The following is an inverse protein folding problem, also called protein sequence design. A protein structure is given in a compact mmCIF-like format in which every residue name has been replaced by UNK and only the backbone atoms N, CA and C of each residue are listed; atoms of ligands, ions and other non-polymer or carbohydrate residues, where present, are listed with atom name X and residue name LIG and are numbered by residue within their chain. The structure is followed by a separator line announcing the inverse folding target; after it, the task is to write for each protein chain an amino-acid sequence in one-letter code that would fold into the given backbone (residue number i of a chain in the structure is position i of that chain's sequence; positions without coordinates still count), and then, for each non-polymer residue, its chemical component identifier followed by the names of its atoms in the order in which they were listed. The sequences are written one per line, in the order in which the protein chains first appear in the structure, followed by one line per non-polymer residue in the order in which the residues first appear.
data_IF_191155020178
#
_entry.id   IF_191155020178
#
_cell.length_a   1.000
_cell.length_b   1.000
_cell.length_c   1.000
_cell.angle_alpha   90.00
_cell.angle_beta   90.00
_cell.angle_gamma   90.00
#
_symmetry.space_group_name_H-M   'P 1'
#
loop_
_entity.id
_entity.type
_entity.pdbx_description
1 polymer ?
#
# COMPACT_ATOMS: atom_id res chain seq x y z
N UNK A 1 41.15 7.40 35.83
CA UNK A 1 39.92 7.02 34.85
C UNK A 1 39.73 6.38 33.67
N UNK A 2 39.72 4.70 34.01
CA UNK A 2 39.65 4.59 32.37
C UNK A 2 38.62 4.67 30.91
N UNK A 3 39.20 5.09 29.97
CA UNK A 3 38.44 6.06 29.05
C UNK A 3 38.16 4.86 28.07
N UNK A 4 37.65 4.19 27.75
CA UNK A 4 37.48 2.86 26.71
C UNK A 4 36.50 3.47 25.43
N UNK A 5 38.01 4.19 24.58
CA UNK A 5 36.91 4.49 23.49
C UNK A 5 37.14 3.48 22.25
N UNK A 6 37.17 2.68 22.56
CA UNK A 6 37.08 1.55 21.15
C UNK A 6 36.44 -0.15 22.31
N UNK A 7 35.98 -0.74 20.60
CA UNK A 7 35.54 -1.34 20.77
C UNK A 7 36.39 -3.28 20.20
N UNK A 8 36.43 -3.95 20.62
CA UNK A 8 36.93 -5.22 19.74
C UNK A 8 36.31 -6.42 19.62
N UNK A 9 35.53 -6.68 18.40
CA UNK A 9 34.32 -7.54 17.93
C UNK A 9 35.47 -9.21 17.71
N UNK A 10 34.87 -10.00 18.37
CA UNK A 10 34.96 -11.49 18.04
C UNK A 10 34.02 -12.22 17.16
N UNK A 11 34.59 -13.28 16.62
CA UNK A 11 34.20 -14.11 15.90
C UNK A 11 32.44 -14.28 16.27
N UNK A 12 31.51 -14.54 15.62
CA UNK A 12 30.09 -14.77 16.06
C UNK A 12 29.52 -13.21 16.60
N UNK A 13 30.08 -12.64 16.94
CA UNK A 13 29.27 -11.59 17.68
C UNK A 13 28.43 -10.88 16.80
N UNK A 14 27.94 -11.06 15.56
CA UNK A 14 26.66 -10.82 14.71
C UNK A 14 26.08 -11.72 15.77
N UNK A 15 25.82 -12.98 16.09
CA UNK A 15 24.79 -13.81 17.02
C UNK A 15 24.03 -12.99 17.97
N UNK A 16 24.85 -12.18 18.33
CA UNK A 16 24.63 -11.41 19.95
C UNK A 16 24.03 -10.26 19.57
N UNK A 17 22.94 -10.23 19.49
CA UNK A 17 22.01 -8.98 19.93
C UNK A 17 22.96 -7.71 21.00
N UNK A 18 23.11 -8.19 21.94
CA UNK A 18 24.38 -7.33 22.67
C UNK A 18 25.56 -6.37 22.11
N UNK A 19 26.08 -7.68 21.49
CA UNK A 19 27.40 -7.32 20.53
C UNK A 19 27.10 -6.46 19.34
N UNK A 20 25.89 -6.48 18.19
CA UNK A 20 25.45 -5.68 17.44
C UNK A 20 24.62 -4.23 18.28
N UNK A 21 24.57 -4.23 19.24
CA UNK A 21 24.09 -3.21 19.95
C UNK A 21 25.32 -2.02 20.22
N UNK A 22 26.21 -2.67 20.96
CA UNK A 22 27.57 -1.79 21.16
C UNK A 22 28.11 -1.74 19.96
N UNK A 23 28.52 -2.50 18.90
CA UNK A 23 28.78 -1.58 17.77
C UNK A 23 28.12 -0.66 17.17
N UNK A 24 26.74 -0.92 17.45
CA UNK A 24 26.21 0.14 16.94
C UNK A 24 26.30 1.72 17.60
N UNK A 25 26.83 1.44 19.08
CA UNK A 25 27.00 2.86 19.77
C UNK A 25 28.22 3.25 19.48
N UNK A 26 28.91 2.30 19.48
CA UNK A 26 30.37 2.58 19.16
C UNK A 26 30.93 3.38 18.16
N UNK A 27 30.00 3.42 16.76
CA UNK A 27 29.54 4.18 15.37
C UNK A 27 29.35 5.19 15.57
N UNK A 28 27.97 5.37 16.53
CA UNK A 28 27.70 6.64 16.57
C UNK A 28 28.34 7.63 17.75
N UNK A 29 29.52 6.70 18.69
CA UNK A 29 29.83 8.23 19.37
C UNK A 29 31.68 7.78 18.81
N UNK A 30 32.17 7.71 17.40
CA UNK A 30 33.10 7.92 16.75
C UNK A 30 33.79 7.16 17.60
N UNK A 31 34.11 5.83 17.76
CA UNK A 31 34.77 5.01 18.40
C UNK A 31 35.68 4.26 17.93
N UNK A 32 37.09 3.85 18.14
CA UNK A 32 37.77 2.81 17.71
C UNK A 32 37.00 1.26 17.50
N UNK A 33 36.72 0.84 16.31
CA UNK A 33 36.36 -0.47 15.98
C UNK A 33 37.50 -1.42 15.31
N UNK A 34 37.80 -2.71 16.33
CA UNK A 34 38.59 -3.57 15.52
C UNK A 34 37.91 -5.15 15.63
N UNK A 35 38.48 -6.01 14.62
CA UNK A 35 37.53 -7.01 14.20
C UNK A 35 38.70 -7.96 14.36
N UNK A 36 38.39 -9.37 15.32
CA UNK A 36 39.63 -10.29 15.49
C UNK A 36 39.27 -11.11 14.26
N UNK A 37 40.38 -11.76 13.89
CA UNK A 37 40.64 -12.80 12.81
C UNK A 37 39.37 -13.58 12.65
N UNK A 38 38.62 -13.72 11.75
CA UNK A 38 38.10 -14.45 11.48
C UNK A 38 36.21 -13.52 12.13
N UNK A 39 36.23 -12.83 12.33
CA UNK A 39 34.92 -11.66 12.82
C UNK A 39 34.58 -11.89 11.04
N UNK A 40 33.37 -11.59 11.07
CA UNK A 40 32.58 -10.96 9.70
C UNK A 40 32.51 -9.72 10.05
N UNK A 41 33.05 -8.72 8.91
CA UNK A 41 32.96 -7.51 8.55
C UNK A 41 31.41 -7.02 8.82
N UNK A 42 31.27 -5.66 9.07
CA UNK A 42 29.55 -5.26 9.16
C UNK A 42 29.34 -4.85 7.96
N UNK A 43 30.37 -4.66 6.90
CA UNK A 43 29.74 -4.84 4.93
C UNK A 43 29.10 -5.85 5.01
N UNK A 44 29.65 -6.38 5.21
CA UNK A 44 29.24 -8.35 5.07
C UNK A 44 27.91 -8.82 5.10
N UNK A 45 27.55 -8.14 6.80
CA UNK A 45 26.42 -8.27 7.51
C UNK A 45 24.95 -7.22 7.12
N UNK A 46 25.58 -5.76 6.15
CA UNK A 46 24.79 -5.13 5.59
C UNK A 46 24.28 -5.77 4.19
N UNK A 47 25.20 -6.28 3.70
CA UNK A 47 25.25 -7.30 2.39
C UNK A 47 23.83 -8.51 2.79
N UNK A 48 23.91 -8.97 3.82
CA UNK A 48 23.05 -10.42 4.28
C UNK A 48 21.74 -9.62 5.47
N UNK A 49 21.64 -8.49 5.69
CA UNK A 49 20.49 -8.25 6.22
C UNK A 49 19.27 -7.21 5.60
N UNK A 50 19.52 -6.90 4.35
CA UNK A 50 18.68 -6.67 3.01
C UNK A 50 18.15 -7.62 2.60
N UNK A 51 17.58 -8.11 3.02
CA UNK A 51 16.08 -8.94 2.59
C UNK A 51 15.21 -7.93 1.91
N UNK A 52 15.52 -7.16 0.61
CA UNK A 52 14.35 -6.71 -0.26
C UNK A 52 12.65 -7.44 -0.08
N UNK A 53 12.21 -6.39 0.38
CA UNK A 53 11.01 -6.28 0.41
C UNK A 53 10.50 -6.92 -0.51
N UNK A 54 9.74 -8.24 -0.75
CA UNK A 54 9.28 -8.49 -2.30
C UNK A 54 8.06 -7.41 -2.50
N UNK A 55 8.43 -6.91 -3.78
CA UNK A 55 8.03 -5.74 -4.43
C UNK A 55 6.58 -6.51 -4.71
N UNK A 56 5.78 -7.47 -4.99
CA UNK A 56 4.55 -8.14 -4.98
C UNK A 56 4.24 -8.78 -3.52
N UNK A 57 3.21 -8.64 -3.27
CA UNK A 57 2.29 -9.62 -1.88
C UNK A 57 1.10 -10.62 -2.51
N UNK A 58 0.79 -11.80 -1.95
CA UNK A 58 0.12 -12.80 -2.42
C UNK A 58 -1.39 -12.27 -1.91
N UNK A 59 -2.31 -11.71 -2.29
CA UNK A 59 -3.72 -11.96 -1.83
C UNK A 59 -4.58 -13.39 -2.22
N UNK A 60 -4.74 -13.73 -0.88
CA UNK A 60 -5.64 -15.21 -0.85
C UNK A 60 -6.64 -14.83 -1.90
N UNK A 61 -7.06 -16.44 -2.00
CA UNK A 61 -8.38 -16.09 -2.65
C UNK A 61 -9.60 -15.94 -1.70
N UNK A 62 -10.79 -15.40 -2.18
CA UNK A 62 -11.87 -14.45 -1.29
C UNK A 62 -13.21 -14.90 -1.75
N UNK A 63 -14.10 -14.73 -1.41
CA UNK A 63 -15.44 -14.82 -1.54
C UNK A 63 -15.80 -13.37 -1.41
N UNK A 64 -16.04 -12.19 -2.17
CA UNK A 64 -17.26 -11.50 -1.34
C UNK A 64 -18.31 -11.87 -1.02
N UNK A 65 -18.67 -10.46 -0.19
CA UNK A 65 -19.88 -10.89 0.40
C UNK A 65 -21.73 -11.07 -0.52
N UNK A 66 -21.58 -10.76 -1.59
CA UNK A 66 -22.57 -11.15 -2.91
C UNK A 66 -22.13 -12.37 -3.82
N UNK A 67 -21.07 -13.22 -3.04
CA UNK A 67 -20.57 -14.49 -3.29
C UNK A 67 -20.36 -14.67 -4.47
N UNK A 68 -19.36 -13.60 -5.01
CA UNK A 68 -18.62 -13.42 -6.26
C UNK A 68 -17.24 -13.92 -5.88
N UNK A 69 -16.60 -14.95 -5.97
CA UNK A 69 -14.85 -15.44 -6.03
C UNK A 69 -14.15 -14.72 -6.81
N UNK A 70 -13.18 -14.45 -5.82
CA UNK A 70 -11.90 -13.62 -6.57
C UNK A 70 -10.78 -14.94 -6.47
N UNK A 71 -10.22 -15.25 -7.37
CA UNK A 71 -8.94 -15.71 -6.89
C UNK A 71 -7.74 -15.37 -6.48
N UNK A 72 -6.88 -16.57 -6.07
CA UNK A 72 -5.50 -15.28 -6.05
C UNK A 72 -4.84 -14.85 -6.50
N UNK A 73 -4.16 -13.78 -6.09
CA UNK A 73 -3.46 -13.02 -7.23
C UNK A 73 -2.04 -12.25 -6.81
N UNK A 74 -1.21 -11.36 -7.10
CA UNK A 74 -0.32 -10.88 -6.39
C UNK A 74 -0.95 -9.15 -7.08
N UNK A 75 -0.56 -8.19 -6.07
CA UNK A 75 -0.51 -7.27 -5.89
C UNK A 75 0.68 -6.04 -5.39
N UNK A 76 1.34 -5.15 -6.34
CA UNK A 76 2.13 -4.25 -5.87
C UNK A 76 2.00 -4.13 -3.85
N UNK A 77 3.05 -4.21 -3.24
CA UNK A 77 3.04 -3.90 -2.10
C UNK A 77 2.23 -2.22 -1.87
N UNK A 78 3.91 -1.87 -2.91
CA UNK A 78 3.13 -0.38 -2.39
C UNK A 78 2.81 0.15 -3.79
N UNK A 79 2.37 1.79 -3.95
CA UNK A 79 1.62 1.83 -5.39
C UNK A 79 2.79 2.56 -6.34
N UNK A 80 2.84 2.26 -7.27
CA UNK A 80 3.75 2.30 -8.46
C UNK A 80 4.53 3.77 -8.64
N UNK A 81 5.61 3.08 -8.92
CA UNK A 81 6.68 4.52 -8.78
C UNK A 81 6.89 4.84 -10.37
N UNK A 82 7.35 5.75 -10.74
CA UNK A 82 7.80 5.56 -12.28
C UNK A 82 9.51 4.86 -12.23
N UNK A 83 9.34 3.71 -13.27
CA UNK A 83 10.67 2.92 -13.13
C UNK A 83 11.52 4.00 -14.41
N UNK A 84 12.62 3.22 -15.64
CA UNK A 84 13.29 3.53 -16.21
C UNK A 84 12.15 2.80 -17.52
N UNK A 85 12.37 4.43 -18.64
CA UNK A 85 11.62 3.94 -20.02
C UNK A 85 10.54 3.78 -19.61
N UNK A 86 9.68 4.14 -18.37
CA UNK A 86 8.31 4.66 -18.32
C UNK A 86 7.58 3.45 -18.07
N UNK A 87 8.07 2.49 -17.44
CA UNK A 87 8.11 0.84 -17.21
C UNK A 87 7.28 1.18 -15.16
N UNK A 88 6.21 0.82 -14.83
CA UNK A 88 5.98 0.54 -13.45
C UNK A 88 6.90 -0.09 -12.82
N UNK A 89 7.51 0.20 -11.79
CA UNK A 89 7.84 -0.38 -10.33
C UNK A 89 7.03 -0.63 -9.17
N UNK A 90 8.03 -1.46 -8.36
CA UNK A 90 6.89 -1.16 -6.59
C UNK A 90 8.02 -0.90 -5.97
N UNK A 91 8.37 -0.10 -5.24
CA UNK A 91 9.32 0.40 -4.27
C UNK A 91 9.10 1.49 -3.14
N UNK A 92 9.45 1.07 -2.04
CA UNK A 92 9.60 1.41 -0.61
C UNK A 92 10.08 2.79 -0.96
N UNK A 93 10.98 2.97 -1.43
CA UNK A 93 12.02 4.47 -0.96
C UNK A 93 11.10 5.42 -2.53
N UNK A 94 10.49 4.84 -3.27
CA UNK A 94 9.88 5.94 -4.72
C UNK A 94 8.78 6.28 -4.02
N UNK A 95 8.17 7.74 -4.25
CA UNK A 95 7.03 8.52 -4.26
C UNK A 95 6.01 7.67 -5.48
N UNK A 96 4.68 7.61 -4.93
CA UNK A 96 3.84 7.04 -5.81
C UNK A 96 3.74 8.01 -7.18
N UNK A 97 3.71 7.33 -8.52
CA UNK A 97 3.49 7.84 -9.70
C UNK A 97 2.73 8.33 -10.24
N UNK A 98 2.56 9.87 -9.81
CA UNK A 98 1.05 10.53 -10.05
C UNK A 98 1.29 11.49 -11.55
N UNK A 99 0.36 11.73 -11.73
CA UNK A 99 0.20 12.60 -13.02
C UNK A 99 -0.10 12.15 -13.95
N UNK A 100 -0.79 10.71 -14.08
CA UNK A 100 -0.51 9.84 -14.72
C UNK A 100 -2.38 9.60 -15.62
N UNK A 101 -2.23 9.43 -16.29
CA UNK A 101 -4.17 9.22 -17.19
C UNK A 101 -4.11 7.55 -16.92
N UNK A 102 -5.53 7.47 -16.70
CA UNK A 102 -6.28 5.94 -16.42
C UNK A 102 -5.47 4.62 -17.91
N UNK A 103 -5.29 5.55 -19.58
CA UNK A 103 -4.88 4.44 -20.11
C UNK A 103 -2.82 4.22 -20.17
N UNK A 104 -2.40 5.36 -19.50
CA UNK A 104 -0.87 5.45 -19.29
C UNK A 104 -0.62 4.29 -18.26
N UNK A 105 -1.83 4.50 -17.08
CA UNK A 105 -1.28 3.20 -16.09
C UNK A 105 -1.53 2.32 -16.21
N UNK A 106 -2.86 2.00 -17.01
CA UNK A 106 -2.39 0.25 -17.59
C UNK A 106 -1.33 -0.24 -18.60
N UNK A 107 -1.12 0.97 -19.39
CA UNK A 107 0.34 0.37 -20.27
C UNK A 107 1.56 0.16 -19.32
N UNK A 108 1.89 1.27 -18.05
CA UNK A 108 2.64 1.06 -17.81
C UNK A 108 2.87 -0.46 -16.39
N UNK A 109 1.50 -1.31 -16.51
CA UNK A 109 1.82 -2.19 -15.57
C UNK A 109 1.87 -3.49 -16.65
N UNK A 110 1.68 -3.20 -17.89
CA UNK A 110 1.41 -4.27 -19.21
C UNK A 110 2.64 -4.20 -19.33
N UNK A 111 3.61 -3.19 -19.44
CA UNK A 111 5.35 -2.92 -19.60
C UNK A 111 5.96 -3.43 -18.76
N UNK A 112 5.47 -3.43 -17.39
CA UNK A 112 6.34 -4.15 -15.90
C UNK A 112 5.69 -5.68 -15.89
N UNK A 113 4.87 -6.37 -17.27
CA UNK A 113 4.21 -7.61 -16.80
C UNK A 113 3.09 -8.08 -16.25
N UNK A 114 2.65 -7.08 -15.65
CA UNK A 114 0.94 -7.54 -14.91
C UNK A 114 0.27 -6.56 -15.22
N UNK A 115 -0.96 -6.35 -14.80
CA UNK A 115 -2.22 -5.55 -15.37
C UNK A 115 -2.28 -4.43 -13.92
N UNK A 116 -3.63 -3.79 -14.60
CA UNK A 116 -3.94 -2.27 -13.07
C UNK A 116 -5.06 -3.14 -12.78
N UNK A 117 -4.88 -2.66 -11.38
CA UNK A 117 -5.47 -3.63 -10.31
C UNK A 117 -6.81 -3.53 -10.68
N UNK A 118 -8.16 -4.97 -10.89
CA UNK A 118 -9.25 -4.47 -11.37
C UNK A 118 -10.36 -4.33 -9.81
N UNK A 119 -11.49 -3.97 -10.13
CA UNK A 119 -12.51 -3.49 -9.14
C UNK A 119 -12.43 -4.58 -8.35
N UNK A 120 -13.07 -5.68 -9.36
CA UNK A 120 -13.30 -7.09 -7.76
C UNK A 120 -11.78 -7.30 -7.15
N UNK A 121 -10.37 -7.30 -7.49
CA UNK A 121 -9.48 -7.22 -6.70
C UNK A 121 -8.97 -6.49 -6.14
N UNK A 122 -9.31 -5.01 -5.81
CA UNK A 122 -9.56 -4.16 -5.04
C UNK A 122 -10.53 -4.29 -4.01
N UNK A 123 -11.79 -4.92 -4.00
CA UNK A 123 -12.30 -5.26 -3.45
C UNK A 123 -12.18 -6.61 -2.51
N UNK A 124 -11.58 -7.45 -2.68
CA UNK A 124 -10.79 -8.84 -2.29
C UNK A 124 -10.13 -8.39 -1.23
N UNK A 125 -8.44 -7.47 -1.67
CA UNK A 125 -8.12 -6.88 -0.60
C UNK A 125 -8.84 -5.87 0.16
N UNK A 126 -9.53 -4.95 0.10
CA UNK A 126 -10.47 -4.10 0.85
C UNK A 126 -11.19 -5.00 1.87
N UNK A 127 -11.64 -6.31 1.37
CA UNK A 127 -12.65 -7.03 2.36
C UNK A 127 -11.61 -7.77 2.73
N UNK A 128 -10.86 -8.26 2.60
CA UNK A 128 -9.64 -9.50 3.77
C UNK A 128 -9.26 -8.26 4.68
N UNK A 129 -8.88 -7.14 4.51
CA UNK A 129 -8.03 -5.67 5.26
C UNK A 129 -9.31 -5.71 6.09
N UNK A 130 -10.63 -5.55 6.23
CA UNK A 130 -11.57 -4.89 7.01
C UNK A 130 -12.10 -6.01 7.95
N UNK A 131 -11.86 -7.45 7.17
CA UNK A 131 -11.54 -8.87 8.58
C UNK A 131 -11.05 -8.92 9.63
N UNK A 132 -9.51 -8.06 9.43
CA UNK A 132 -8.40 -8.38 10.07
C UNK A 132 -8.34 -7.80 11.66
N UNK A 133 -8.55 -8.23 13.28
CA UNK A 133 -8.61 -7.06 13.67
C UNK A 133 -7.30 -5.83 14.24
N UNK A 134 -6.36 -6.40 13.42
CA UNK A 134 -5.16 -5.47 13.48
C UNK A 134 -5.15 -4.49 12.92
N UNK A 135 -5.84 -4.26 11.42
CA UNK A 135 -6.50 -2.72 10.49
C UNK A 135 -7.35 -2.04 11.37
N UNK A 136 -7.92 -2.21 12.54
CA UNK A 136 -8.84 -1.61 13.13
C UNK A 136 -8.31 -0.36 14.33
N UNK A 137 -8.54 0.47 14.52
CA UNK A 137 -8.00 2.00 15.75
C UNK A 137 -8.02 1.14 16.64
N UNK A 138 -9.15 0.75 17.25
CA UNK A 138 -9.72 -0.16 18.44
C UNK A 138 -8.94 -1.23 18.85
N UNK A 139 -8.45 -2.09 17.82
CA UNK A 139 -7.56 -3.11 18.05
C UNK A 139 -8.33 -4.50 17.55
N UNK A 140 -9.95 -4.46 17.96
CA UNK A 140 -10.66 -5.57 17.14
C UNK A 140 -11.76 -4.98 15.64
N UNK A 141 -12.44 -5.83 14.71
CA UNK A 141 -13.31 -5.91 13.92
C UNK A 141 -14.23 -4.96 14.25
N UNK A 142 -14.62 -3.66 13.39
CA UNK A 142 -15.73 -3.08 14.33
C UNK A 142 -15.40 -1.85 15.24
N UNK A 143 -14.83 -2.17 16.07
CA UNK A 143 -13.95 -1.24 17.08
C UNK A 143 -13.05 -0.19 16.39
N UNK A 144 -13.91 1.28 16.39
CA UNK A 144 -13.00 2.54 15.99
C UNK A 144 -13.28 2.46 14.69
N UNK A 145 -12.14 2.31 13.63
CA UNK A 145 -11.90 2.56 12.68
C UNK A 145 -10.99 1.85 11.90
N UNK A 146 -11.09 1.49 10.38
CA UNK A 146 -10.11 1.41 9.44
C UNK A 146 -9.02 2.47 9.75
N UNK A 147 -7.87 2.23 9.61
CA UNK A 147 -7.08 3.22 9.18
C UNK A 147 -7.26 3.33 8.22
N UNK A 148 -6.60 4.65 7.75
CA UNK A 148 -7.16 5.93 6.47
C UNK A 148 -6.13 5.98 5.54
N UNK A 149 -4.73 5.71 6.28
CA UNK A 149 -3.24 5.86 5.92
C UNK A 149 -2.81 7.47 6.04
N UNK A 150 -2.72 8.05 4.96
CA UNK A 150 -2.23 9.71 4.95
C UNK A 150 -3.86 9.88 4.55
N UNK A 151 -4.50 10.87 5.21
CA UNK A 151 -5.64 11.55 4.79
C UNK A 151 -5.62 12.79 5.56
N UNK A 152 -5.11 13.40 6.17
CA UNK A 152 -5.56 14.55 7.41
C UNK A 152 -4.83 15.62 6.77
N UNK A 153 -4.62 15.86 5.63
CA UNK A 153 -3.32 17.20 5.67
C UNK A 153 -2.18 17.20 6.02
N UNK A 154 -1.54 16.41 6.56
CA UNK A 154 -0.15 16.82 7.13
C UNK A 154 0.74 17.07 6.48
N UNK A 155 0.43 16.01 5.17
CA UNK A 155 1.66 16.02 3.95
C UNK A 155 1.15 16.99 2.63
N UNK A 156 1.91 17.39 1.79
CA UNK A 156 1.45 18.45 0.66
C UNK A 156 0.88 17.50 -1.08
N UNK A 157 1.70 16.36 -0.71
CA UNK A 157 2.19 15.52 -1.81
C UNK A 157 2.30 14.12 -1.48
N UNK A 158 1.67 13.46 -2.66
CA UNK A 158 2.28 11.47 -2.38
C UNK A 158 3.67 11.43 -1.86
N UNK A 159 3.65 10.35 -0.67
CA UNK A 159 4.58 9.92 0.01
C UNK A 159 5.09 8.71 -0.12
N UNK A 160 6.50 8.53 -0.96
CA UNK A 160 7.10 7.34 -0.62
C UNK A 160 6.63 6.38 0.44
N UNK A 161 6.86 4.86 0.37
CA UNK A 161 6.28 4.17 0.82
C UNK A 161 6.81 3.46 2.09
N UNK A 162 7.83 4.24 2.39
CA UNK A 162 8.88 4.14 3.97
C UNK A 162 8.34 5.47 4.83
N UNK A 163 7.44 6.42 3.85
CA UNK A 163 7.65 7.40 4.83
C UNK A 163 6.67 6.70 6.14
N UNK A 164 6.69 7.78 7.22
CA UNK A 164 6.02 7.47 8.94
C UNK A 164 5.75 9.11 8.91
N UNK A 165 3.89 8.93 9.27
CA UNK A 165 3.51 9.43 9.42
C UNK A 165 3.77 10.30 11.38
N UNK A 166 3.81 11.27 11.85
CA UNK A 166 3.92 11.59 12.99
C UNK A 166 2.42 11.32 13.94
N UNK A 167 1.75 11.47 12.73
CA UNK A 167 -0.06 11.18 13.79
C UNK A 167 -0.20 9.81 13.46
N UNK A 168 -0.44 9.17 14.59
CA UNK A 168 -0.71 7.62 14.70
C UNK A 168 -1.87 7.05 14.59
N UNK A 169 -2.80 8.01 13.93
CA UNK A 169 -4.08 7.73 12.81
C UNK A 169 -3.61 7.19 11.68
N UNK A 170 -2.83 8.05 10.97
CA UNK A 170 -2.34 7.98 9.85
C UNK A 170 -1.11 6.66 9.63
N UNK A 171 -1.86 5.88 10.21
CA UNK A 171 -1.03 4.75 9.68
C UNK A 171 -1.48 3.96 8.47
N UNK A 172 0.02 4.17 7.36
CA UNK A 172 -0.16 3.56 6.25
C UNK A 172 -0.16 1.97 5.53
N UNK A 173 -0.04 0.91 6.28
CA UNK A 173 -0.14 -0.16 5.93
C UNK A 173 -1.52 -1.25 6.78
N UNK A 174 -1.90 -2.15 5.95
CA UNK A 174 -2.45 -3.03 6.21
C UNK A 174 -2.29 -4.57 6.19
N UNK A 175 -2.57 -4.83 7.08
CA UNK A 175 -2.37 -6.66 6.97
C UNK A 175 -3.65 -7.39 6.54
N UNK A 176 -3.24 -8.44 5.65
CA UNK A 176 -3.91 -8.95 4.87
C UNK A 176 -4.09 -10.57 5.83
N UNK A 177 -5.02 -11.38 5.98
CA UNK A 177 -5.30 -12.77 6.59
C UNK A 177 -4.25 -13.64 6.25
N UNK A 178 -3.63 -13.66 5.25
CA UNK A 178 -2.38 -14.38 5.24
C UNK A 178 -1.14 -14.07 5.96
N UNK A 179 -1.23 -12.58 6.72
CA UNK A 179 0.09 -11.60 7.51
C UNK A 179 1.08 -11.29 6.22
N UNK A 180 0.64 -11.20 5.23
CA UNK A 180 1.30 -10.19 4.39
C UNK A 180 0.74 -8.89 4.76
N UNK A 181 1.41 -7.53 4.40
CA UNK A 181 1.14 -6.47 4.07
C UNK A 181 1.00 -5.49 2.65
N UNK A 182 0.07 -4.74 2.87
CA UNK A 182 0.08 -3.77 1.67
C UNK A 182 0.12 -1.88 2.16
N UNK A 183 1.06 -1.46 1.16
CA UNK A 183 0.78 0.23 1.96
C UNK A 183 0.01 0.67 0.88
N UNK A 184 -0.61 1.90 1.42
CA UNK A 184 -1.25 2.91 0.46
C UNK A 184 -2.72 2.24 -0.14
N UNK A 185 -3.42 1.40 0.30
CA UNK A 185 -4.61 0.65 0.32
C UNK A 185 -5.89 1.84 0.60
N UNK A 186 -5.78 2.64 1.43
CA UNK A 186 -6.21 4.20 2.33
C UNK A 186 -5.49 5.28 1.88
N UNK A 187 -5.76 6.17 1.29
CA UNK A 187 -4.97 7.55 1.27
C UNK A 187 -3.38 7.76 1.01
N UNK A 188 -2.83 8.65 1.02
CA UNK A 188 -1.65 8.73 -0.25
C UNK A 188 -2.05 9.50 -1.36
N UNK A 189 -2.34 8.91 -2.09
CA UNK A 189 -2.90 9.05 -3.58
C UNK A 189 -3.90 7.94 -4.09
N UNK A 190 -5.12 7.95 -4.89
CA UNK A 190 -5.55 7.17 -5.22
C UNK A 190 -5.40 6.49 -6.23
N UNK A 191 -5.57 5.66 -6.65
CA UNK A 191 -5.93 4.15 -7.88
C UNK A 191 -6.40 4.30 -9.00
N UNK A 192 -5.58 4.74 -10.24
CA UNK A 192 -6.52 4.05 -10.99
C UNK A 192 -7.05 2.66 -11.24
N UNK A 193 -7.96 2.10 -11.41
CA UNK A 193 -8.88 1.12 -11.30
C UNK A 193 -9.29 0.48 -12.52
N UNK A 194 -9.22 -0.64 -12.62
CA UNK A 194 -9.96 -1.18 -14.03
C UNK A 194 -11.31 -2.42 -13.94
N UNK A 195 -12.46 -1.61 -14.34
CA UNK A 195 -13.64 -1.49 -13.91
C UNK A 195 -14.28 -3.23 -14.41
N UNK A 196 -14.13 -4.25 -14.09
CA UNK A 196 -14.53 -5.43 -14.33
C UNK A 196 -15.75 -5.59 -13.89
N UNK A 197 -16.79 -4.88 -13.08
CA UNK A 197 -17.78 -4.65 -12.79
C UNK A 197 -18.95 -4.85 -13.44
N UNK A 198 -19.25 -3.33 -13.36
CA UNK A 198 -19.88 -2.49 -14.45
C UNK A 198 -19.37 -1.42 -15.67
N UNK A 199 -18.07 -2.32 -15.38
CA UNK A 199 -17.54 -1.12 -17.04
C UNK A 199 -17.63 -1.73 -18.38
N UNK A 200 -16.89 -1.83 -19.02
CA UNK A 200 -16.94 -2.00 -20.48
C UNK A 200 -15.68 -3.05 -21.17
N UNK A 201 -15.30 -3.04 -22.29
CA UNK A 201 -13.92 -3.62 -22.05
C UNK A 201 -12.64 -3.04 -22.09
N UNK A 202 -12.48 -1.83 -21.88
CA UNK A 202 -11.54 -0.81 -21.38
C UNK A 202 -11.67 -0.64 -19.97
N UNK A 203 -12.67 -1.08 -18.90
CA UNK A 203 -12.66 -1.15 -17.99
C UNK A 203 -13.18 0.24 -17.53
N UNK A 204 -13.82 1.02 -18.31
CA UNK A 204 -14.53 2.34 -18.04
C UNK A 204 -16.18 1.89 -17.52
N UNK A 205 -16.97 2.57 -16.73
CA UNK A 205 -17.81 2.74 -16.36
C UNK A 205 -18.97 2.97 -17.75
N UNK A 206 -19.51 1.64 -17.81
CA UNK A 206 -20.51 1.45 -19.09
C UNK A 206 -21.95 1.55 -18.64
N UNK A 207 -22.49 1.57 -17.16
CA UNK A 207 -23.93 1.55 -16.84
C UNK A 207 -23.73 1.98 -15.25
N UNK A 208 -24.70 2.37 -14.61
CA UNK A 208 -25.07 2.64 -13.65
C UNK A 208 -24.32 1.89 -12.65
N UNK A 209 -24.47 1.94 -11.22
CA UNK A 209 -24.12 1.00 -9.87
C UNK A 209 -25.58 0.66 -9.62
N UNK A 210 -25.59 -0.91 -9.78
CA UNK A 210 -26.40 -1.84 -9.39
C UNK A 210 -26.29 -1.96 -8.01
N UNK A 211 -27.78 -2.35 -7.68
CA UNK A 211 -27.78 -2.39 -6.03
C UNK A 211 -27.12 -3.27 -5.32
N UNK A 212 -27.15 -4.37 -6.22
CA UNK A 212 -26.19 -5.61 -5.61
C UNK A 212 -25.07 -5.94 -5.90
N UNK A 213 -24.37 -4.50 -6.94
CA UNK A 213 -23.03 -4.27 -7.19
C UNK A 213 -22.18 -4.41 -5.77
N UNK A 214 -21.17 -5.22 -6.29
CA UNK A 214 -20.02 -5.96 -4.91
C UNK A 214 -19.44 -4.33 -4.60
N UNK A 215 -19.03 -3.66 -5.62
CA UNK A 215 -18.96 -2.01 -5.67
C UNK A 215 -19.84 -1.27 -4.62
N UNK A 216 -20.86 -1.49 -4.04
CA UNK A 216 -21.72 -0.92 -3.23
C UNK A 216 -21.94 -2.12 -2.03
N UNK A 217 -22.28 -3.39 -2.26
CA UNK A 217 -22.11 -4.12 -1.01
C UNK A 217 -21.20 -4.70 -0.05
N UNK A 218 -19.97 -4.96 -0.86
CA UNK A 218 -18.99 -5.62 0.23
C UNK A 218 -18.39 -4.63 1.51
N UNK A 219 -18.63 -3.61 1.49
CA UNK A 219 -18.14 -2.53 2.23
C UNK A 219 -18.86 -2.81 3.63
N UNK A 220 -18.30 -3.50 5.02
CA UNK A 220 -18.95 -3.90 5.97
C UNK A 220 -19.53 -2.67 6.83
N UNK A 221 -19.61 -1.87 6.50
CA UNK A 221 -20.39 -0.77 6.94
C UNK A 221 -20.40 0.80 6.29
N UNK A 222 -21.82 1.37 6.47
CA UNK A 222 -22.12 2.33 5.92
C UNK A 222 -21.42 3.18 5.09
N UNK A 223 -21.23 4.23 3.98
CA UNK A 223 -19.97 5.34 3.51
C UNK A 223 -19.89 5.87 4.81
N UNK A 224 -18.63 6.60 4.70
CA UNK A 224 -18.32 7.39 5.72
C UNK A 224 -18.73 7.19 7.31
N UNK A 225 -18.58 5.95 6.92
CA UNK A 225 -18.76 5.48 8.39
C UNK A 225 -17.32 4.57 9.13
N UNK A 226 -16.60 4.49 10.02
CA UNK A 226 -15.58 3.06 10.65
C UNK A 226 -14.35 3.22 9.58
N UNK A 227 -14.02 4.17 8.97
CA UNK A 227 -13.02 4.30 8.05
C UNK A 227 -13.04 3.93 6.56
N UNK A 228 -14.61 3.49 6.47
CA UNK A 228 -14.64 2.91 5.12
C UNK A 228 -14.26 3.80 4.00
N UNK A 229 -14.30 4.82 3.85
CA UNK A 229 -14.23 5.84 3.44
C UNK A 229 -15.81 6.30 2.49
N UNK A 230 -15.85 7.49 1.80
CA UNK A 230 -17.00 7.70 0.61
C UNK A 230 -17.35 6.80 -0.32
N UNK A 231 -18.36 6.45 -0.75
CA UNK A 231 -18.76 5.62 -2.07
C UNK A 231 -19.89 6.06 -2.80
N UNK A 232 -20.22 6.37 -4.15
CA UNK A 232 -21.23 6.75 -4.64
C UNK A 232 -22.60 5.73 -3.61
N UNK A 233 -23.96 6.38 -4.09
CA UNK A 233 -25.21 5.16 -3.90
C UNK A 233 -25.34 4.31 -5.48
N UNK A 234 -26.29 3.06 -4.88
CA UNK A 234 -26.80 2.49 -6.17
C UNK A 234 -27.42 3.56 -6.93
N UNK A 235 -27.21 3.08 -8.34
CA UNK A 235 -28.33 4.18 -9.52
C UNK A 235 -27.00 5.24 -10.04
N UNK A 236 -26.20 5.66 -9.04
CA UNK A 236 -25.03 6.46 -9.63
C UNK A 236 -24.52 6.18 -10.61
N UNK A 237 -24.38 7.37 -11.67
CA UNK A 237 -23.71 6.85 -13.40
C UNK A 237 -22.83 7.68 -13.25
N UNK A 238 -21.50 7.20 -13.58
CA UNK A 238 -20.70 8.01 -14.13
C UNK A 238 -20.19 7.02 -15.49
N UNK A 239 -20.82 6.92 -16.26
CA UNK A 239 -20.67 6.01 -17.56
C UNK A 239 -19.35 6.80 -18.62
N UNK A 240 -18.81 6.32 -18.95
CA UNK A 240 -17.42 7.29 -19.70
C UNK A 240 -16.36 7.24 -18.80
N UNK A 241 -16.63 7.75 -17.26
CA UNK A 241 -15.21 7.68 -16.42
C UNK A 241 -14.32 6.64 -15.90
N UNK A 242 -13.29 6.50 -15.85
CA UNK A 242 -12.76 5.60 -15.15
C UNK A 242 -12.16 5.51 -13.45
N UNK A 243 -12.76 4.54 -12.48
CA UNK A 243 -12.64 4.25 -11.29
C UNK A 243 -11.43 5.04 -10.59
N UNK A 244 -11.46 5.32 -9.59
CA UNK A 244 -10.58 5.71 -8.62
C UNK A 244 -10.56 5.03 -7.22
N UNK A 245 -9.99 4.78 -6.23
CA UNK A 245 -9.80 4.25 -5.08
C UNK A 245 -8.78 4.62 -4.11
N UNK A 246 -9.28 4.52 -2.97
CA UNK A 246 -8.24 4.67 -1.77
C UNK A 246 -8.25 6.20 -1.37
N UNK A 247 -8.05 6.88 -2.04
CA UNK A 247 -8.51 8.16 -1.28
C UNK A 247 -6.97 8.87 -0.95
N UNK A 248 -6.76 9.91 -0.47
CA UNK A 248 -5.23 10.72 -1.24
C UNK A 248 -5.23 11.69 -0.03
N UNK A 249 -3.52 12.12 0.10
CA UNK A 249 -3.24 12.51 1.82
C UNK A 249 -4.52 13.62 2.32
N UNK A 250 -5.05 14.17 1.60
CA UNK A 250 -5.83 15.34 2.20
C UNK A 250 -7.67 15.20 1.79
N UNK A 251 -7.81 13.09 1.70
CA UNK A 251 -9.39 13.55 1.29
C UNK A 251 -10.20 13.31 2.73
N UNK A 252 -9.27 13.32 3.73
CA UNK A 252 -10.25 13.37 5.10
C UNK A 252 -10.61 12.03 5.31
N UNK A 253 -11.70 12.46 5.84
CA UNK A 253 -12.57 11.14 6.62
C UNK A 253 -13.28 10.28 4.87
N UNK A 254 -13.07 11.11 3.78
CA UNK A 254 -13.13 10.35 2.37
C UNK A 254 -12.77 9.17 2.03
N UNK A 255 -11.16 9.50 2.82
CA UNK A 255 -9.96 8.38 2.31
C UNK A 255 -10.88 6.92 3.22
N UNK A 256 -10.30 6.24 2.30
CA UNK A 256 -10.40 4.11 2.98
C UNK A 256 -10.44 3.43 2.02
N UNK A 257 -10.34 1.99 2.80
CA UNK A 257 -9.90 0.81 2.11
C UNK A 257 -10.99 0.55 0.45
N UNK A 258 -12.17 0.65 1.01
CA UNK A 258 -13.29 0.81 -0.08
C UNK A 258 -14.21 2.32 -0.38
N UNK A 259 -13.07 3.22 -0.04
CA UNK A 259 -13.04 4.61 -1.19
C UNK A 259 -13.26 4.41 -2.60
N UNK A 260 -14.27 5.13 -2.92
CA UNK A 260 -14.96 4.91 -4.85
C UNK A 260 -14.90 6.45 -5.07
N UNK A 261 -14.39 6.89 -6.13
CA UNK A 261 -14.80 7.61 -7.08
C UNK A 261 -14.80 7.76 -8.56
N UNK A 262 -14.76 8.33 -8.89
CA UNK A 262 -14.57 8.16 -10.99
C UNK A 262 -14.11 9.33 -11.10
N UNK A 263 -13.39 9.59 -12.15
CA UNK A 263 -13.19 10.51 -12.99
C UNK A 263 -12.82 10.22 -14.19
N UNK A 264 -12.71 11.49 -15.74
CA UNK A 264 -12.25 11.24 -16.60
C UNK A 264 -10.96 11.17 -17.21
N UNK A 265 -10.81 9.50 -18.04
CA UNK A 265 -9.48 9.25 -17.73
C UNK A 265 -8.39 9.62 -18.46
N UNK A 266 -8.72 10.85 -19.35
CA UNK A 266 -7.38 11.32 -19.69
C UNK A 266 -6.97 12.47 -18.63
N UNK A 267 -7.48 12.87 -17.13
CA UNK A 267 -6.96 13.51 -16.17
C UNK A 267 -6.01 13.29 -15.61
N UNK A 268 -5.13 13.68 -15.25
CA UNK A 268 -3.56 13.76 -14.81
C UNK A 268 -3.37 14.75 -13.62
N UNK A 269 -4.09 13.75 -12.23
CA UNK A 269 -4.08 14.75 -11.06
C UNK A 269 -2.63 14.62 -10.31
N UNK A 270 -2.16 15.34 -9.44
CA UNK A 270 -1.01 14.84 -8.33
C UNK A 270 -1.20 14.23 -7.43
N UNK A 271 -2.85 13.97 -7.57
CA UNK A 271 -3.21 13.00 -6.08
C UNK A 271 -3.87 11.66 -6.67
N UNK A 272 -3.61 11.53 -7.96
CA UNK A 272 -4.03 9.83 -8.92
C UNK A 272 -2.71 9.21 -9.24
N UNK A 273 -2.37 7.93 -8.89
CA UNK A 273 -1.54 7.08 -9.34
C UNK A 273 -1.88 6.00 -9.32
N UNK A 274 -1.39 4.49 -9.42
CA UNK A 274 -2.26 3.01 -10.03
C UNK A 274 -1.21 2.14 -9.51
N UNK A 275 -1.83 0.88 -8.97
CA UNK A 275 -1.31 -0.14 -9.04
C UNK A 275 -1.41 -1.41 -9.55
N UNK A 276 -0.47 -1.89 -9.87
CA UNK A 276 0.09 -3.44 -10.61
C UNK A 276 -0.66 -4.64 -9.94
N UNK A 277 -0.77 -5.51 -10.93
CA UNK A 277 -1.32 -7.12 -10.25
C UNK A 277 -0.70 -8.14 -11.32
N UNK A 278 -0.51 -9.39 -10.92
CA UNK A 278 0.15 -10.40 -11.59
C UNK A 278 -0.69 -11.60 -11.22
#
# INVERSE_FOLDING_TARGET
MATCHGIHLLPGWENSRGASLEHHIAQALDYEITLASGALHPTALASAAATTKPAFVTVPATTLPNGVAVPSFQVGRYLCAEGVDGIATVSADAAPWVKINYAEAAKACAAAGGKLITELQWLAIAHDIAGQDINWTGGKVGAGAVFQGLHLGNVDEAQPGEFISDDANERRWHQLSNGERVFDFAGNAYSWVFDDVQGDELGLIAKPFAEDSPSITTAPFPSMKNGMGWRPRAGSDGSGNALVRGGFWNDGDYAGVFRLNYDWPDHRYDVVGFRCTK
#
